data_IF_723283054769
#
_entry.id   IF_723283054769
#
_cell.length_a   1.000
_cell.length_b   1.000
_cell.length_c   1.000
_cell.angle_alpha   90.00
_cell.angle_beta   90.00
_cell.angle_gamma   90.00
#
_symmetry.space_group_name_H-M   'P 1'
#
loop_
_entity.id
_entity.type
_entity.pdbx_description
1 polymer ?
#
# COMPACT_ATOMS: atom_id res chain seq x y z
N UNK A 1 -29.89 6.40 -0.43
CA UNK A 1 -29.72 4.99 -0.84
C UNK A 1 -27.63 5.24 -0.84
N UNK A 2 -27.69 4.15 -0.03
CA UNK A 2 -26.13 4.25 0.37
C UNK A 2 -25.55 3.49 -0.73
N UNK A 3 -24.35 4.44 -1.18
CA UNK A 3 -23.77 3.90 -2.12
C UNK A 3 -22.65 2.91 -1.02
N UNK A 4 -23.03 1.33 -2.24
CA UNK A 4 -21.69 0.06 -1.21
C UNK A 4 -20.20 0.54 -2.66
N UNK A 5 -19.92 1.36 -1.08
CA UNK A 5 -18.29 1.11 -1.48
C UNK A 5 -17.70 -0.12 -1.34
N UNK A 6 -16.51 -0.35 -2.81
CA UNK A 6 -15.88 -1.83 -2.62
C UNK A 6 -14.80 -1.44 -1.87
N UNK A 7 -13.82 -2.95 -1.43
CA UNK A 7 -12.94 -3.13 -0.59
C UNK A 7 -11.81 -1.97 -1.57
N UNK A 8 -11.58 -1.86 -2.53
CA UNK A 8 -10.56 -0.64 -2.83
C UNK A 8 -10.92 0.54 -2.70
N UNK A 9 -12.11 0.69 -3.07
CA UNK A 9 -12.94 2.52 -2.64
C UNK A 9 -12.67 2.64 -0.98
N UNK A 10 -12.77 1.84 0.18
CA UNK A 10 -12.46 1.97 0.95
C UNK A 10 -11.18 2.28 1.38
N UNK A 11 -10.18 1.23 0.84
CA UNK A 11 -8.73 1.17 0.91
C UNK A 11 -8.06 2.73 0.73
N UNK A 12 -9.16 3.21 -0.79
CA UNK A 12 -8.38 4.30 -0.90
C UNK A 12 -8.89 5.43 -0.29
N UNK A 13 -9.99 5.79 0.23
CA UNK A 13 -10.36 6.28 1.13
C UNK A 13 -9.59 6.48 2.19
N UNK A 14 -8.89 5.07 3.30
CA UNK A 14 -8.27 4.71 3.81
C UNK A 14 -7.28 5.92 3.65
N UNK A 15 -6.19 5.43 3.03
CA UNK A 15 -5.18 5.94 2.57
C UNK A 15 -4.90 7.59 2.11
N UNK A 16 -5.82 7.62 1.64
CA UNK A 16 -6.40 9.35 1.29
C UNK A 16 -6.54 9.81 3.19
N UNK A 17 -7.33 9.43 3.82
CA UNK A 17 -7.51 9.70 5.15
C UNK A 17 -6.02 9.89 5.85
N UNK A 18 -5.24 8.98 6.02
CA UNK A 18 -3.83 8.79 6.53
C UNK A 18 -2.73 9.40 5.77
N UNK A 19 -2.72 10.02 4.54
CA UNK A 19 -1.93 10.74 3.74
C UNK A 19 -2.16 12.43 4.38
N UNK A 20 -3.11 12.60 4.34
CA UNK A 20 -3.96 13.94 4.77
C UNK A 20 -4.46 14.12 6.09
N UNK A 21 -3.72 13.95 6.87
CA UNK A 21 -4.43 14.22 8.63
C UNK A 21 -4.29 15.46 9.48
N UNK A 22 -4.12 16.65 8.55
CA UNK A 22 -4.76 17.99 8.96
C UNK A 22 -6.41 17.90 8.57
N UNK A 23 -7.48 17.08 7.92
CA UNK A 23 -7.74 17.19 8.05
C UNK A 23 -9.25 16.46 9.22
N UNK A 24 -9.77 16.85 9.66
CA UNK A 24 -10.38 15.93 10.80
C UNK A 24 -11.49 14.76 10.38
N UNK A 25 -11.79 14.07 10.95
CA UNK A 25 -12.44 13.02 10.99
C UNK A 25 -13.74 13.29 10.16
N UNK A 26 -14.51 14.13 11.12
CA UNK A 26 -15.77 14.76 10.69
C UNK A 26 -15.74 15.22 9.40
N UNK A 27 -14.87 16.14 8.91
CA UNK A 27 -14.70 16.97 8.09
C UNK A 27 -14.26 16.36 6.94
N UNK A 28 -14.20 14.87 6.73
CA UNK A 28 -13.26 14.14 5.98
C UNK A 28 -14.34 13.32 5.13
N UNK A 29 -15.57 12.69 6.55
CA UNK A 29 -16.37 12.51 6.29
C UNK A 29 -17.96 13.19 5.56
N UNK A 30 -17.34 14.10 5.93
CA UNK A 30 -18.84 15.23 5.81
C UNK A 30 -18.49 14.92 3.67
N UNK A 31 -17.23 15.55 3.11
CA UNK A 31 -16.42 15.50 1.74
C UNK A 31 -16.60 14.30 1.46
N UNK A 32 -16.63 13.24 1.82
CA UNK A 32 -17.13 12.14 1.26
C UNK A 32 -17.87 10.89 1.51
N UNK A 33 -18.82 11.93 1.60
CA UNK A 33 -20.47 11.41 2.00
C UNK A 33 -20.48 9.72 3.21
N UNK A 34 -19.88 9.65 3.70
CA UNK A 34 -19.31 8.53 4.58
C UNK A 34 -19.75 8.93 6.36
N UNK A 35 -20.03 8.09 7.09
CA UNK A 35 -19.93 8.48 8.39
C UNK A 35 -18.72 7.83 9.13
N UNK A 36 -18.24 8.97 10.06
CA UNK A 36 -17.12 8.25 10.63
C UNK A 36 -16.88 7.29 11.43
N UNK A 37 -17.66 6.33 12.19
CA UNK A 37 -18.23 5.15 12.18
C UNK A 37 -17.88 4.04 11.21
N UNK A 38 -18.08 4.19 10.46
CA UNK A 38 -18.08 3.36 8.93
C UNK A 38 -15.94 3.15 8.82
N UNK A 39 -15.75 4.66 8.69
CA UNK A 39 -14.50 5.21 8.14
C UNK A 39 -13.47 4.30 9.48
N UNK A 40 -14.05 4.50 10.91
CA UNK A 40 -13.44 4.24 11.73
C UNK A 40 -12.90 2.19 11.98
N UNK A 41 -14.39 1.80 11.45
CA UNK A 41 -14.26 0.35 11.39
C UNK A 41 -13.55 -0.26 10.09
N UNK A 42 -13.67 0.30 9.04
CA UNK A 42 -12.67 0.06 8.21
C UNK A 42 -11.07 0.10 8.13
N UNK A 43 -11.25 1.27 8.79
CA UNK A 43 -9.26 1.96 9.18
C UNK A 43 -8.76 0.54 10.45
N UNK A 44 -9.96 -0.52 11.06
CA UNK A 44 -9.72 -1.39 12.09
C UNK A 44 -9.27 -2.55 11.25
N UNK A 45 -10.10 -3.15 10.47
CA UNK A 45 -10.22 -4.02 9.85
C UNK A 45 -9.23 -3.70 8.25
N UNK A 46 -8.65 -3.03 8.11
CA UNK A 46 -7.44 -2.93 7.01
C UNK A 46 -6.04 -3.36 7.70
N UNK A 47 -6.42 -2.78 8.90
CA UNK A 47 -4.65 -2.51 10.24
C UNK A 47 -4.80 -4.23 10.37
N UNK A 48 -6.51 -4.78 10.43
CA UNK A 48 -5.54 -6.75 11.37
C UNK A 48 -5.83 -7.18 9.92
N UNK A 49 -6.26 -6.89 8.64
CA UNK A 49 -6.26 -7.81 7.70
C UNK A 49 -6.21 -7.22 6.15
N UNK A 50 -5.41 -6.15 5.80
CA UNK A 50 -4.93 -5.37 4.56
C UNK A 50 -6.44 -5.43 4.32
N UNK A 51 -6.46 -5.69 2.84
CA UNK A 51 -7.25 -5.49 1.93
C UNK A 51 -8.11 -6.63 1.58
N UNK A 52 -7.96 -7.53 2.43
CA UNK A 52 -8.77 -8.57 2.69
C UNK A 52 -9.62 -8.13 3.77
N UNK A 53 -9.19 -7.60 4.79
CA UNK A 53 -10.29 -7.91 5.71
C UNK A 53 -11.44 -6.66 5.11
N UNK A 54 -10.99 -5.56 4.79
CA UNK A 54 -12.38 -4.92 4.13
C UNK A 54 -13.10 -5.38 3.09
N UNK A 55 -13.40 -6.51 2.24
CA UNK A 55 -14.03 -7.48 1.61
C UNK A 55 -15.17 -7.86 2.58
N UNK A 56 -16.04 -8.02 1.98
CA UNK A 56 -17.19 -8.79 2.74
C UNK A 56 -16.92 -9.98 2.59
N UNK A 57 -17.25 -11.09 3.52
CA UNK A 57 -17.56 -12.41 3.55
C UNK A 57 -18.35 -12.83 2.01
N UNK A 58 -19.25 -11.86 1.53
CA UNK A 58 -19.68 -12.54 0.27
C UNK A 58 -19.36 -11.78 -1.20
N UNK A 59 -18.46 -10.32 -1.14
CA UNK A 59 -17.83 -9.95 -2.34
C UNK A 59 -16.45 -10.43 -2.82
N UNK A 60 -16.47 -11.38 -3.61
CA UNK A 60 -15.40 -11.70 -4.39
C UNK A 60 -14.52 -10.24 -4.44
N UNK A 61 -13.25 -10.29 -4.33
CA UNK A 61 -12.63 -9.41 -4.44
C UNK A 61 -12.04 -9.67 -6.15
N UNK A 62 -12.78 -9.31 -6.94
CA UNK A 62 -12.84 -9.35 -8.05
C UNK A 62 -11.39 -8.80 -8.78
N UNK A 63 -10.56 -9.69 -9.37
CA UNK A 63 -8.90 -9.96 -9.86
C UNK A 63 -9.07 -8.85 -10.66
N UNK A 64 -8.59 -7.71 -10.73
CA UNK A 64 -8.35 -6.38 -11.27
C UNK A 64 -7.18 -6.72 -12.25
N UNK A 65 -6.70 -7.89 -12.42
CA UNK A 65 -5.37 -8.21 -13.25
C UNK A 65 -6.25 -8.65 -14.21
N UNK A 66 -5.62 -8.16 -15.26
CA UNK A 66 -5.63 -9.25 -16.65
C UNK A 66 -5.15 -10.49 -16.56
N UNK A 67 -6.32 -11.02 -17.33
CA UNK A 67 -6.30 -12.83 -17.17
C UNK A 67 -4.84 -13.51 -17.19
N UNK A 68 -4.41 -13.85 -16.69
CA UNK A 68 -2.89 -14.60 -16.61
C UNK A 68 -1.78 -13.85 -16.05
N UNK A 69 -2.27 -12.70 -15.67
CA UNK A 69 -1.24 -11.94 -14.40
C UNK A 69 -1.57 -12.62 -13.21
N UNK A 70 -0.01 -13.10 -12.68
CA UNK A 70 0.01 -13.54 -11.45
C UNK A 70 0.11 -12.49 -10.50
N UNK A 71 -0.82 -12.07 -9.60
CA UNK A 71 -0.97 -11.07 -8.70
C UNK A 71 0.50 -10.85 -7.34
N UNK A 72 1.48 -12.42 -7.21
CA UNK A 72 2.25 -12.34 -5.88
C UNK A 72 3.62 -11.91 -7.52
N UNK A 73 3.25 -12.28 -8.64
CA UNK A 73 4.41 -12.01 -9.48
C UNK A 73 4.49 -10.31 -9.64
N UNK A 74 3.48 -10.03 -9.85
CA UNK A 74 3.35 -8.50 -10.24
C UNK A 74 3.67 -7.82 -8.68
N UNK A 75 2.78 -7.81 -7.69
CA UNK A 75 3.84 -7.66 -6.75
C UNK A 75 5.26 -7.17 -6.72
N UNK A 76 6.27 -8.69 -6.97
CA UNK A 76 6.90 -8.56 -6.59
C UNK A 76 7.87 -7.54 -7.75
N UNK A 77 7.63 -7.16 -9.15
CA UNK A 77 8.07 -6.88 -10.07
C UNK A 77 7.60 -4.85 -9.47
N UNK A 78 6.57 -5.21 -8.45
CA UNK A 78 6.28 -3.51 -8.33
C UNK A 78 7.64 -3.33 -7.40
N UNK A 79 8.02 -4.40 -6.23
CA UNK A 79 8.77 -4.27 -5.50
C UNK A 79 10.36 -4.50 -5.78
N UNK A 80 10.77 -5.11 -6.62
CA UNK A 80 11.97 -4.77 -7.60
C UNK A 80 12.17 -3.54 -8.49
N UNK A 81 10.98 -2.97 -8.60
CA UNK A 81 10.89 -1.17 -9.09
C UNK A 81 11.54 -0.29 -7.89
N UNK A 82 10.61 -0.57 -6.89
CA UNK A 82 11.12 0.10 -5.58
C UNK A 82 12.06 0.42 -5.07
N UNK A 83 12.94 -0.92 -4.68
CA UNK A 83 14.16 -1.06 -4.21
C UNK A 83 15.24 -0.65 -5.13
N UNK A 84 15.01 -0.99 -6.62
CA UNK A 84 16.15 0.21 -7.81
C UNK A 84 16.08 1.36 -7.82
N UNK A 85 14.65 2.08 -7.58
CA UNK A 85 14.70 3.54 -7.37
C UNK A 85 15.66 3.91 -5.79
N UNK A 86 15.38 3.01 -4.95
CA UNK A 86 15.80 3.50 -3.64
C UNK A 86 17.36 3.40 -3.62
N UNK A 87 17.71 2.18 -3.91
CA UNK A 87 18.98 1.47 -4.06
C UNK A 87 19.64 2.92 -4.90
N UNK A 88 19.57 3.40 -6.11
CA UNK A 88 20.17 4.83 -6.78
C UNK A 88 19.86 5.84 -6.07
N UNK A 89 18.79 5.62 -5.38
CA UNK A 89 19.20 7.26 -4.42
C UNK A 89 20.45 6.92 -3.69
N UNK A 90 20.26 5.21 -2.47
CA UNK A 90 21.40 5.43 -1.81
C UNK A 90 22.95 5.50 -2.17
N UNK A 91 23.19 4.65 -3.12
CA UNK A 91 24.33 5.09 -4.27
C UNK A 91 24.74 6.75 -4.58
N UNK A 92 23.81 7.09 -4.62
CA UNK A 92 23.98 8.87 -4.81
C UNK A 92 24.50 9.56 -3.32
N UNK A 93 23.58 9.07 -2.28
CA UNK A 93 23.24 9.85 -1.04
C UNK A 93 24.89 8.78 0.00
N UNK A 94 25.44 8.37 -0.88
CA UNK A 94 26.59 7.50 0.31
C UNK A 94 27.93 8.37 -0.49
N UNK A 95 28.44 9.26 0.37
CA UNK A 95 29.77 10.16 0.17
C UNK A 95 30.55 8.86 0.03
N UNK A 96 31.39 9.01 -1.28
CA UNK A 96 32.58 8.38 -1.69
C UNK A 96 33.63 7.96 -0.02
N UNK A 97 33.45 7.16 0.93
CA UNK A 97 34.41 6.34 1.91
C UNK A 97 34.49 5.49 0.43
N UNK A 98 35.95 5.42 -0.12
CA UNK A 98 36.61 4.21 -0.66
C UNK A 98 37.17 3.74 0.71
N UNK A 99 36.05 2.43 0.93
CA UNK A 99 36.83 1.53 2.10
C UNK A 99 36.84 0.43 0.91
N UNK A 100 38.30 0.40 0.57
CA UNK A 100 39.09 -0.83 0.51
C UNK A 100 38.23 -2.09 0.20
N UNK A 101 37.56 -2.32 -0.45
CA UNK A 101 36.83 -3.56 -0.61
C UNK A 101 38.00 -4.22 0.36
N UNK A 102 38.31 -5.43 1.11
CA UNK A 102 39.28 -6.28 1.14
C UNK A 102 39.33 -7.17 0.01
N UNK A 103 40.49 -7.12 -0.92
CA UNK A 103 40.53 -8.34 -1.36
C UNK A 103 40.93 -10.15 -0.41
N UNK A 104 39.76 -10.92 -0.61
CA UNK A 104 40.20 -11.97 0.06
C UNK A 104 38.85 -13.23 -0.56
N UNK A 105 39.08 -13.94 -1.52
CA UNK A 105 38.39 -15.26 -2.20
C UNK A 105 37.79 -15.70 -0.66
N UNK A 106 37.08 -15.96 -0.99
CA UNK A 106 36.21 -16.97 -0.43
C UNK A 106 35.46 -18.31 -1.30
N UNK A 107 36.20 -19.18 -1.44
CA UNK A 107 35.83 -20.31 -2.05
C UNK A 107 36.24 -20.49 -3.53
N UNK A 108 37.39 -20.80 -3.81
CA UNK A 108 37.87 -21.80 -4.57
C UNK A 108 39.57 -22.38 -4.80
#
# INVERSE_FOLDING_TARGET
MAKHLNPLEKEFLIRQYRSNQRISIKDFCAINVITGNSLKKWMKQYDEGGLEGLARADAEIQNVLPEGVDRTEESYKREILRLRIENERLKKAMPFRRTRMGNGSMFA
#
